data_IF_320044243439
#
_entry.id   IF_320044243439
#
_cell.length_a   1.000
_cell.length_b   1.000
_cell.length_c   1.000
_cell.angle_alpha   90.00
_cell.angle_beta   90.00
_cell.angle_gamma   90.00
#
_symmetry.space_group_name_H-M   'P 1'
#
loop_
_entity.id
_entity.type
_entity.pdbx_description
1 polymer ?
#
# COMPACT_ATOMS: atom_id res chain seq x y z
N UNK A 1 29.82 32.39 -0.03
CA UNK A 1 29.72 31.01 -0.99
C UNK A 1 28.56 30.47 -1.00
N UNK A 2 27.53 31.25 -1.94
CA UNK A 2 26.08 30.86 -2.52
C UNK A 2 25.93 29.76 -3.36
N UNK A 3 24.67 29.02 -2.56
CA UNK A 3 24.35 27.70 -2.98
C UNK A 3 23.41 28.26 -4.08
N UNK A 4 23.85 27.01 -5.65
CA UNK A 4 22.89 27.35 -6.56
C UNK A 4 21.77 26.58 -6.15
N UNK A 5 21.18 27.59 -5.54
CA UNK A 5 19.35 26.71 -5.63
C UNK A 5 18.31 26.71 -6.44
N UNK A 6 18.44 26.76 -7.78
CA UNK A 6 17.99 26.90 -9.07
C UNK A 6 17.75 25.88 -10.01
N UNK A 7 19.08 24.98 -10.08
CA UNK A 7 19.42 24.03 -11.06
C UNK A 7 18.27 22.94 -11.10
N UNK A 8 18.21 22.22 -9.98
CA UNK A 8 17.27 20.88 -9.87
C UNK A 8 15.90 21.50 -10.03
N UNK A 9 15.35 22.54 -9.64
CA UNK A 9 13.81 23.02 -10.13
C UNK A 9 13.99 23.31 -11.86
N UNK A 10 14.71 23.38 -12.39
CA UNK A 10 14.25 23.62 -13.69
C UNK A 10 14.96 22.43 -14.72
N UNK A 11 15.20 21.39 -14.23
CA UNK A 11 15.45 19.80 -14.56
C UNK A 11 14.38 18.96 -14.06
N UNK A 12 13.42 19.49 -13.06
CA UNK A 12 12.53 19.07 -12.18
C UNK A 12 10.80 19.31 -13.18
N UNK A 13 10.95 20.23 -13.94
CA UNK A 13 9.62 20.72 -14.15
C UNK A 13 8.99 20.02 -15.62
N UNK A 14 10.44 19.46 -16.35
CA UNK A 14 9.35 18.83 -17.83
C UNK A 14 8.93 17.61 -16.76
N UNK A 15 9.17 16.78 -15.79
CA UNK A 15 8.77 15.69 -15.03
C UNK A 15 7.65 15.59 -14.51
N UNK A 16 6.79 16.77 -14.08
CA UNK A 16 5.93 17.33 -13.32
C UNK A 16 4.81 16.97 -14.70
N UNK A 17 5.32 18.46 -16.01
CA UNK A 17 4.36 18.36 -17.56
C UNK A 17 3.95 16.65 -17.26
N UNK A 18 5.58 15.75 -17.95
CA UNK A 18 4.95 14.24 -17.86
C UNK A 18 3.74 13.81 -17.17
N UNK A 19 4.32 13.73 -16.03
CA UNK A 19 3.09 13.50 -14.86
C UNK A 19 1.90 13.57 -15.34
N UNK A 20 1.64 15.05 -15.13
CA UNK A 20 -0.19 15.36 -15.57
C UNK A 20 -0.55 14.93 -16.53
N UNK A 21 0.64 15.14 -18.13
CA UNK A 21 0.31 14.67 -19.13
C UNK A 21 -0.23 12.82 -18.97
N UNK A 22 0.67 12.09 -18.32
CA UNK A 22 0.36 11.27 -17.95
C UNK A 22 -0.98 10.64 -17.42
N UNK A 23 -1.19 11.03 -16.42
CA UNK A 23 -2.20 10.70 -15.48
C UNK A 23 -3.59 11.90 -16.29
N UNK A 24 -3.72 12.31 -17.03
CA UNK A 24 -4.83 13.03 -17.87
C UNK A 24 -5.45 11.68 -19.00
N UNK A 25 -4.61 11.15 -19.70
CA UNK A 25 -3.93 10.14 -20.45
C UNK A 25 -5.00 8.93 -20.07
N UNK A 26 -4.33 8.41 -18.84
CA UNK A 26 -4.74 7.48 -18.59
C UNK A 26 -5.94 7.24 -17.57
N UNK A 27 -6.56 8.56 -17.29
CA UNK A 27 -7.69 9.22 -15.94
C UNK A 27 -7.01 8.54 -14.95
N UNK A 28 -5.82 8.99 -14.55
CA UNK A 28 -4.73 9.40 -13.23
C UNK A 28 -4.17 7.84 -13.52
N UNK A 29 -4.37 6.78 -14.04
CA UNK A 29 -3.54 6.04 -13.83
C UNK A 29 -2.66 4.78 -14.56
N UNK A 30 -1.96 3.94 -15.78
CA UNK A 30 -2.62 3.06 -15.68
C UNK A 30 -2.54 1.66 -15.21
N UNK A 31 -1.94 1.49 -13.73
CA UNK A 31 -2.39 0.65 -12.86
C UNK A 31 -3.44 1.31 -11.70
N UNK A 32 -5.14 1.47 -13.12
CA UNK A 32 -6.48 2.08 -11.87
C UNK A 32 -6.94 0.32 -11.49
N UNK A 33 -7.49 0.80 -10.08
CA UNK A 33 -8.56 -0.29 -9.46
C UNK A 33 -9.30 0.72 -8.54
N UNK A 34 -10.49 -0.22 -8.70
CA UNK A 34 -11.79 -0.46 -8.03
C UNK A 34 -11.27 -1.10 -6.64
N UNK A 35 -12.78 -1.13 -5.58
CA UNK A 35 -12.87 -2.08 -5.05
C UNK A 35 -12.66 -3.37 -5.57
N UNK A 36 -13.29 -3.63 -6.75
CA UNK A 36 -13.31 -5.11 -6.75
C UNK A 36 -12.06 -5.71 -7.15
N UNK A 37 -11.24 -4.69 -7.96
CA UNK A 37 -10.00 -5.02 -7.68
C UNK A 37 -8.94 -5.45 -6.54
N UNK A 38 -9.52 -4.58 -5.65
CA UNK A 38 -8.50 -4.76 -4.33
C UNK A 38 -9.22 -5.74 -3.49
N UNK A 39 -10.55 -6.57 -4.01
CA UNK A 39 -10.89 -7.82 -3.24
C UNK A 39 -10.39 -8.94 -4.18
N UNK A 40 -9.75 -8.73 -5.52
CA UNK A 40 -9.18 -9.70 -6.34
C UNK A 40 -7.98 -9.41 -5.51
N UNK A 41 -7.17 -8.85 -5.05
CA UNK A 41 -5.86 -8.82 -4.83
C UNK A 41 -5.85 -9.21 -3.18
N UNK A 42 -6.96 -8.95 -2.69
CA UNK A 42 -6.89 -10.17 -1.00
C UNK A 42 -7.28 -11.22 -1.25
N UNK A 43 -8.14 -11.85 -2.66
CA UNK A 43 -8.26 -13.28 -2.76
C UNK A 43 -7.18 -13.84 -3.21
N UNK A 44 -6.14 -13.24 -4.11
CA UNK A 44 -5.07 -14.39 -3.92
C UNK A 44 -4.13 -14.72 -2.78
N UNK A 45 -4.66 -14.40 -1.92
CA UNK A 45 -3.63 -14.71 -0.13
C UNK A 45 -4.62 -15.69 0.65
N UNK A 46 -5.88 -15.42 -0.51
CA UNK A 46 -7.16 -16.81 0.52
C UNK A 46 -6.98 -17.76 -0.23
N UNK A 47 -6.43 -17.83 -2.11
CA UNK A 47 -7.08 -18.88 -2.59
C UNK A 47 -8.08 -18.98 -3.34
N UNK A 48 -8.42 -17.78 -3.30
CA UNK A 48 -9.94 -17.61 -3.76
C UNK A 48 -11.19 -17.90 -3.07
N UNK A 49 -10.71 -18.07 -1.39
CA UNK A 49 -12.11 -18.41 -0.56
C UNK A 49 -12.59 -17.69 0.16
N UNK A 50 -13.38 -17.38 -0.18
CA UNK A 50 -15.02 -16.01 0.65
C UNK A 50 -15.25 -16.61 1.80
N UNK A 51 -15.32 -17.90 2.36
CA UNK A 51 -16.40 -18.06 3.53
C UNK A 51 -15.42 -18.63 4.45
N UNK A 52 -15.50 -18.30 6.25
CA UNK A 52 -14.31 -18.77 6.55
C UNK A 52 -15.41 -18.93 8.22
N UNK A 53 -15.87 -20.02 8.82
CA UNK A 53 -16.12 -19.92 10.02
C UNK A 53 -15.71 -20.90 11.31
N UNK A 54 -14.21 -21.05 11.00
CA UNK A 54 -13.71 -21.57 12.12
C UNK A 54 -12.00 -21.36 12.57
N UNK A 55 -11.90 -21.29 13.53
CA UNK A 55 -10.33 -21.56 14.25
C UNK A 55 -9.45 -21.79 13.26
N UNK A 56 -9.53 -22.28 12.45
CA UNK A 56 -8.41 -22.94 11.53
C UNK A 56 -8.51 -22.28 10.51
N UNK A 57 -9.83 -21.74 9.60
CA UNK A 57 -9.83 -20.55 9.07
C UNK A 57 -9.28 -19.18 9.78
N UNK A 58 -9.39 -18.53 10.99
CA UNK A 58 -9.00 -17.40 11.66
C UNK A 58 -7.31 -17.78 11.61
N UNK A 59 -6.82 -18.45 11.15
CA UNK A 59 -5.41 -18.95 11.28
C UNK A 59 -4.57 -18.66 9.86
N UNK A 60 -5.66 -19.36 8.90
CA UNK A 60 -5.56 -19.27 7.29
C UNK A 60 -5.37 -17.75 7.15
N UNK A 61 -6.48 -17.14 6.99
CA UNK A 61 -6.91 -15.58 7.20
C UNK A 61 -5.76 -14.50 7.69
N UNK A 62 -5.15 -14.82 8.75
CA UNK A 62 -3.68 -14.18 9.68
C UNK A 62 -2.67 -14.29 8.85
N UNK A 63 -2.63 -15.78 7.93
CA UNK A 63 -1.64 -16.30 7.51
C UNK A 63 -1.27 -15.40 6.22
N UNK A 64 -2.86 -15.71 5.44
CA UNK A 64 -2.71 -14.90 4.70
C UNK A 64 -3.06 -12.87 4.53
N UNK A 65 -3.73 -12.40 5.46
CA UNK A 65 -3.44 -11.23 5.95
C UNK A 65 -1.31 -10.60 6.18
N UNK A 66 -0.74 -11.26 6.79
CA UNK A 66 0.46 -10.85 7.35
C UNK A 66 1.53 -11.61 5.28
N UNK A 67 1.06 -12.14 4.23
CA UNK A 67 1.43 -12.27 3.67
C UNK A 67 1.15 -11.05 2.90
N UNK A 68 -0.09 -10.70 2.26
CA UNK A 68 -0.60 -9.26 2.41
C UNK A 68 0.41 -8.53 2.75
N UNK A 69 0.63 -7.84 3.93
CA UNK A 69 1.14 -6.53 4.22
C UNK A 69 2.83 -7.03 3.81
N UNK A 70 3.27 -8.01 3.98
CA UNK A 70 4.83 -8.13 3.45
C UNK A 70 4.67 -7.51 1.96
N UNK A 71 3.58 -8.35 0.93
CA UNK A 71 3.83 -7.84 -0.43
C UNK A 71 3.52 -6.35 -0.54
N UNK A 72 2.56 -6.07 0.60
CA UNK A 72 2.59 -3.93 0.34
C UNK A 72 3.77 -3.79 0.51
N UNK A 73 4.74 -3.68 1.86
CA UNK A 73 5.69 -3.41 2.20
C UNK A 73 6.55 -3.61 0.57
N UNK A 74 6.59 -4.64 0.00
CA UNK A 74 7.78 -4.76 -1.12
C UNK A 74 7.34 -3.54 -2.19
N UNK A 75 6.25 -3.34 -2.53
CA UNK A 75 5.54 -2.38 -2.92
C UNK A 75 6.04 -0.97 -2.09
N UNK A 76 5.73 -0.45 -1.21
CA UNK A 76 6.40 0.44 -0.65
C UNK A 76 7.77 0.75 -0.85
N UNK A 77 8.73 -0.10 -0.49
CA UNK A 77 9.91 0.12 -0.77
C UNK A 77 10.28 0.61 -2.15
N UNK A 78 9.82 -0.12 -2.95
CA UNK A 78 9.93 0.01 -4.56
C UNK A 78 9.13 1.43 -4.83
N UNK A 79 8.34 1.82 -4.27
CA UNK A 79 7.82 3.22 -4.58
C UNK A 79 8.33 4.33 -3.62
N UNK A 80 9.12 4.28 -2.28
CA UNK A 80 9.86 4.86 -1.80
C UNK A 80 11.33 5.00 -2.54
N UNK A 81 11.82 3.94 -3.61
CA UNK A 81 13.02 3.84 -4.12
C UNK A 81 13.08 5.07 -5.30
N UNK A 82 11.90 4.85 -6.18
CA UNK A 82 11.17 5.98 -7.04
C UNK A 82 11.19 6.94 -6.89
N UNK A 83 10.05 7.46 -5.40
CA UNK A 83 10.17 8.98 -4.62
C UNK A 83 11.21 9.53 -4.92
N UNK A 84 12.39 9.03 -3.88
CA UNK A 84 13.63 9.44 -3.73
C UNK A 84 14.01 10.05 -4.65
N UNK A 85 13.96 9.30 -6.16
CA UNK A 85 14.64 9.85 -7.38
C UNK A 85 14.05 10.93 -7.50
N UNK A 86 12.76 11.10 -7.58
CA UNK A 86 12.18 11.77 -7.94
C UNK A 86 12.37 13.20 -7.22
N UNK A 87 12.30 13.20 -5.82
CA UNK A 87 12.92 14.07 -5.00
C UNK A 87 14.12 14.54 -4.87
N UNK A 88 15.49 13.79 -5.88
CA UNK A 88 16.66 14.40 -6.00
C UNK A 88 16.26 15.50 -7.17
N UNK A 89 15.72 15.30 -8.36
CA UNK A 89 15.59 15.95 -9.44
C UNK A 89 14.51 17.58 -9.34
N UNK A 90 13.32 17.10 -8.48
CA UNK A 90 12.48 18.13 -8.48
C UNK A 90 12.54 19.29 -7.06
N UNK A 91 13.23 18.52 -6.47
CA UNK A 91 13.66 19.52 -4.77
C UNK A 91 14.51 18.57 -3.61
N UNK A 92 15.30 18.93 -4.19
CA UNK A 92 16.56 17.58 -3.40
C UNK A 92 16.62 17.66 -1.44
N UNK A 93 15.52 19.30 -1.06
CA UNK A 93 15.81 19.65 0.34
C UNK A 93 14.52 18.98 0.96
N UNK A 94 13.85 19.12 0.02
CA UNK A 94 12.10 18.86 1.05
C UNK A 94 11.54 17.78 0.15
N UNK A 95 10.07 16.85 0.91
CA UNK A 95 10.02 15.73 0.15
C UNK A 95 7.78 16.65 0.12
N UNK A 96 7.64 17.56 0.39
CA UNK A 96 6.23 18.65 -0.53
C UNK A 96 6.27 18.68 -1.40
N UNK A 97 7.50 19.30 -2.00
CA UNK A 97 6.84 19.03 -4.08
C UNK A 97 6.48 17.70 -4.40
N UNK A 98 7.15 16.70 -3.94
CA UNK A 98 6.90 15.07 -4.53
C UNK A 98 5.32 14.56 -4.26
N UNK A 99 5.74 15.00 -2.69
CA UNK A 99 4.38 14.31 -2.05
C UNK A 99 3.13 14.78 -2.42
N UNK A 100 2.71 16.27 -2.86
CA UNK A 100 2.01 16.83 -3.54
C UNK A 100 1.73 16.16 -5.29
N UNK A 101 2.62 16.15 -6.18
CA UNK A 101 2.40 15.60 -7.30
C UNK A 101 1.86 13.66 -6.84
N UNK A 102 2.26 13.84 -6.03
CA UNK A 102 2.07 11.74 -5.96
C UNK A 102 0.65 11.46 -5.60
N UNK A 103 0.19 12.75 -5.01
CA UNK A 103 -1.38 12.52 -4.07
C UNK A 103 -1.06 11.84 -2.61
N UNK A 104 0.36 11.75 -2.38
CA UNK A 104 0.78 11.11 -0.80
C UNK A 104 0.88 12.32 0.14
N UNK A 105 1.63 11.48 1.09
CA UNK A 105 1.79 12.37 2.55
C UNK A 105 3.30 12.83 2.73
N UNK A 106 4.24 13.75 3.13
CA UNK A 106 5.30 14.15 3.40
C UNK A 106 5.55 12.85 4.43
N UNK A 107 5.04 12.20 5.51
CA UNK A 107 5.19 11.23 6.36
C UNK A 107 5.21 9.75 4.95
N UNK A 108 4.46 9.31 4.28
CA UNK A 108 4.76 8.69 3.26
C UNK A 108 5.75 8.29 2.44
N UNK A 109 6.17 9.54 1.78
CA UNK A 109 7.46 9.23 1.07
C UNK A 109 8.46 9.14 1.50
N UNK A 110 8.45 9.98 2.62
CA UNK A 110 9.72 10.11 3.93
C UNK A 110 9.94 8.42 3.75
N UNK A 111 8.83 7.98 4.86
CA UNK A 111 9.26 6.80 5.42
C UNK A 111 9.82 5.35 4.39
N UNK A 112 8.84 5.86 3.35
CA UNK A 112 8.86 4.80 2.24
C UNK A 112 10.35 4.95 1.48
N UNK A 113 11.15 6.44 1.06
CA UNK A 113 12.41 6.26 1.11
C UNK A 113 13.35 5.99 2.20
N UNK A 114 13.18 5.96 3.44
CA UNK A 114 14.01 5.55 4.65
C UNK A 114 13.76 4.13 4.66
N UNK A 115 12.71 3.22 4.04
CA UNK A 115 12.36 1.62 4.25
C UNK A 115 13.52 1.37 2.88
N UNK A 116 13.04 1.57 1.85
CA UNK A 116 13.91 1.75 0.68
C UNK A 116 15.41 1.91 0.87
N UNK A 117 16.17 2.75 1.54
CA UNK A 117 17.10 3.06 1.72
C UNK A 117 17.59 1.70 2.71
N UNK A 118 17.18 1.03 3.71
CA UNK A 118 17.88 0.48 4.28
C UNK A 118 17.14 -1.43 3.84
N UNK A 119 17.01 -1.01 2.43
CA UNK A 119 16.72 -2.99 2.36
C UNK A 119 17.59 -3.20 0.53
N UNK A 120 18.22 -4.23 0.41
CA UNK A 120 18.66 -4.83 -0.54
C UNK A 120 17.95 -4.56 -1.72
N UNK A 121 18.38 -4.47 -2.87
CA UNK A 121 17.31 -4.58 -4.23
C UNK A 121 16.24 -5.82 -4.55
N UNK A 122 16.69 -6.90 -3.82
CA UNK A 122 15.63 -8.13 -3.95
C UNK A 122 14.63 -7.73 -2.81
N UNK A 123 14.33 -7.17 -1.80
CA UNK A 123 13.62 -6.85 -1.23
C UNK A 123 12.63 -5.87 -1.76
N UNK A 124 12.53 -5.42 -2.90
CA UNK A 124 12.05 -4.52 -3.39
C UNK A 124 11.49 -5.04 -5.14
N UNK A 125 11.18 -6.14 -5.04
CA UNK A 125 10.69 -6.83 -5.91
C UNK A 125 9.76 -7.72 -5.97
N UNK A 126 8.87 -7.36 -6.60
CA UNK A 126 7.80 -8.97 -7.11
C UNK A 126 7.20 -8.89 -8.29
N UNK A 127 6.43 -9.95 -8.83
CA UNK A 127 6.07 -9.78 -9.92
C UNK A 127 5.48 -8.67 -10.70
N UNK A 128 4.67 -7.98 -9.56
CA UNK A 128 3.39 -6.91 -10.10
C UNK A 128 4.19 -5.35 -10.38
N UNK A 129 5.79 -5.52 -9.34
CA UNK A 129 6.76 -4.43 -8.94
C UNK A 129 7.32 -4.76 -10.29
N UNK A 130 7.64 -5.97 -10.81
CA UNK A 130 8.39 -5.76 -12.03
C UNK A 130 8.20 -5.57 -13.22
N UNK A 131 6.36 -5.48 -13.50
CA UNK A 131 5.59 -5.68 -14.08
C UNK A 131 5.36 -3.79 -14.86
N UNK A 132 5.11 -2.79 -13.22
CA UNK A 132 4.67 -1.12 -13.12
C UNK A 132 6.21 -1.25 -13.33
N UNK A 133 7.60 -1.68 -13.41
CA UNK A 133 8.97 -1.31 -14.20
C UNK A 133 8.94 -1.62 -15.12
N UNK A 134 8.48 -2.69 -15.92
CA UNK A 134 8.97 -2.50 -17.43
C UNK A 134 7.77 -1.78 -18.12
N UNK A 135 6.40 -1.65 -17.86
CA UNK A 135 5.63 -0.56 -18.41
C UNK A 135 5.79 0.33 -18.44
N UNK A 136 6.71 1.25 -17.13
CA UNK A 136 7.10 2.62 -17.11
C UNK A 136 8.29 2.62 -18.03
N UNK A 137 9.38 1.83 -17.91
CA UNK A 137 10.31 1.96 -18.45
C UNK A 137 10.06 1.49 -20.35
N UNK A 138 8.87 1.37 -20.82
CA UNK A 138 8.64 1.09 -22.17
C UNK A 138 7.97 2.61 -22.76
N UNK A 139 7.72 4.02 -21.83
CA UNK A 139 7.42 5.15 -22.35
C UNK A 139 8.10 5.81 -22.57
N UNK A 140 8.03 6.51 -23.57
CA UNK A 140 9.43 7.61 -24.33
C UNK A 140 9.51 8.77 -23.65
N UNK A 141 8.67 8.97 -22.49
CA UNK A 141 8.85 10.12 -21.71
C UNK A 141 8.94 9.75 -20.25
N UNK A 142 9.64 8.27 -20.08
CA UNK A 142 9.83 7.82 -18.78
C UNK A 142 10.80 8.49 -17.66
N UNK A 143 9.71 8.16 -16.57
CA UNK A 143 10.68 9.09 -15.55
C UNK A 143 10.39 8.51 -13.91
N UNK A 144 11.27 8.80 -13.18
CA UNK A 144 11.22 8.27 -12.11
C UNK A 144 10.13 8.84 -11.04
N UNK A 145 10.05 10.01 -11.71
CA UNK A 145 8.10 10.77 -10.88
C UNK A 145 6.72 9.81 -11.53
N UNK A 146 6.76 9.78 -12.72
CA UNK A 146 5.90 8.54 -13.18
C UNK A 146 5.99 7.36 -12.86
N UNK A 147 7.34 6.89 -12.48
CA UNK A 147 7.52 5.45 -11.79
C UNK A 147 6.61 5.51 -10.34
N UNK A 148 7.30 6.39 -9.26
CA UNK A 148 7.10 6.71 -8.21
C UNK A 148 5.41 6.79 -8.33
N UNK A 149 4.69 7.40 -8.72
CA UNK A 149 2.82 7.68 -9.12
C UNK A 149 2.64 6.00 -9.14
N UNK A 150 3.11 5.05 -10.24
CA UNK A 150 2.47 4.18 -10.32
C UNK A 150 3.22 2.92 -9.61
N UNK A 151 4.10 2.81 -9.14
CA UNK A 151 4.15 2.04 -8.02
C UNK A 151 3.49 2.31 -6.51
N UNK A 152 3.11 3.71 -6.47
CA UNK A 152 2.18 4.31 -5.22
C UNK A 152 0.89 3.36 -5.47
N UNK A 153 0.05 3.73 -6.58
CA UNK A 153 -1.40 2.92 -7.42
C UNK A 153 -1.08 1.73 -6.52
N UNK A 154 0.12 0.81 -7.13
CA UNK A 154 -0.30 -0.44 -6.53
C UNK A 154 -0.30 -0.51 -5.40
N UNK A 155 1.08 -0.03 -4.85
CA UNK A 155 1.42 0.35 -2.88
C UNK A 155 -0.17 0.73 -2.91
N UNK A 156 -1.22 1.25 -2.76
CA UNK A 156 -2.08 1.87 -2.57
C UNK A 156 -3.59 0.42 -2.45
N UNK A 157 -3.52 -0.55 -3.61
CA UNK A 157 -4.17 -1.22 -4.12
C UNK A 157 -3.79 -2.60 -2.93
N UNK A 158 -2.66 -3.36 -2.53
CA UNK A 158 -2.04 -3.79 -1.69
C UNK A 158 -2.53 -3.65 -0.46
N UNK A 159 -2.34 -2.43 0.02
CA UNK A 159 -3.10 -1.69 1.58
C UNK A 159 -4.44 -1.92 1.40
N UNK A 160 -4.75 -1.89 0.48
CA UNK A 160 -6.71 -1.89 0.30
C UNK A 160 -6.99 -3.41 0.54
N UNK A 161 -6.45 -3.88 -0.20
CA UNK A 161 -6.68 -5.76 0.00
C UNK A 161 -6.03 -6.18 1.33
N UNK A 162 -4.80 -5.36 2.07
CA UNK A 162 -4.83 -5.93 3.42
C UNK A 162 -6.01 -5.64 4.14
N UNK A 163 -6.44 -4.50 4.52
CA UNK A 163 -7.51 -3.53 4.93
C UNK A 163 -8.78 -4.73 4.73
N UNK A 164 -8.84 -5.38 3.32
CA UNK A 164 -10.09 -6.35 3.35
C UNK A 164 -9.93 -7.25 4.01
N UNK A 165 -8.84 -8.50 4.16
CA UNK A 165 -8.28 -9.54 4.86
C UNK A 165 -8.34 -8.79 6.29
N UNK A 166 -7.90 -7.71 6.78
CA UNK A 166 -7.91 -7.24 8.71
C UNK A 166 -9.32 -7.66 8.99
N UNK A 167 -10.36 -6.36 7.95
CA UNK A 167 -11.89 -6.27 8.02
C UNK A 167 -12.52 -8.10 8.50
N UNK A 168 -11.93 -9.05 7.38
CA UNK A 168 -13.00 -10.55 7.50
C UNK A 168 -12.13 -11.29 8.46
N UNK A 169 -11.19 -10.92 9.10
CA UNK A 169 -10.03 -11.44 10.11
C UNK A 169 -10.91 -10.83 11.35
N UNK A 170 -11.07 -9.78 11.46
CA UNK A 170 -11.47 -8.46 12.76
C UNK A 170 -13.32 -9.39 12.78
N UNK A 171 -13.75 -9.63 11.71
CA UNK A 171 -15.48 -9.79 11.97
C UNK A 171 -15.34 -11.35 12.22
N UNK A 172 -14.74 -12.64 11.76
CA UNK A 172 -14.34 -13.59 12.17
C UNK A 172 -14.12 -13.87 13.39
N UNK A 173 -13.28 -13.27 14.15
CA UNK A 173 -12.91 -12.83 15.66
C UNK A 173 -14.31 -12.58 15.95
N UNK A 174 -14.75 -11.47 16.01
CA UNK A 174 -16.38 -11.46 16.83
C UNK A 174 -17.57 -12.27 16.87
N UNK A 175 -17.06 -12.73 15.44
CA UNK A 175 -18.52 -14.30 15.06
C UNK A 175 -18.03 -15.47 16.09
N UNK A 176 -16.40 -15.75 16.20
CA UNK A 176 -16.34 -16.47 17.16
C UNK A 176 -16.25 -16.41 18.65
N UNK A 177 -16.36 -15.01 19.19
CA UNK A 177 -16.13 -15.10 20.56
C UNK A 177 -17.65 -15.32 21.10
N UNK A 178 -17.78 -15.56 22.33
CA UNK A 178 -18.57 -16.36 23.12
C UNK A 178 -18.73 -17.87 22.58
N UNK A 179 -18.53 -18.57 21.35
CA UNK A 179 -18.24 -19.63 20.99
C UNK A 179 -17.30 -20.11 20.75
N UNK A 180 -16.06 -19.95 20.98
CA UNK A 180 -14.44 -20.41 21.78
C UNK A 180 -13.89 -19.51 22.68
N UNK A 181 -13.04 -20.49 23.49
CA UNK A 181 -12.19 -19.23 24.03
C UNK A 181 -11.29 -18.56 23.66
N UNK A 182 -11.53 -17.20 24.20
CA UNK A 182 -11.04 -15.91 23.97
C UNK A 182 -9.48 -16.03 23.41
N UNK A 183 -9.05 -16.83 24.33
CA UNK A 183 -7.34 -17.08 24.56
C UNK A 183 -6.79 -17.89 23.25
N UNK A 184 -7.82 -19.03 22.60
CA UNK A 184 -8.02 -19.93 21.68
C UNK A 184 -7.85 -19.25 20.67
N UNK A 185 -8.68 -17.88 20.31
CA UNK A 185 -8.79 -16.87 19.42
C UNK A 185 -7.70 -15.95 19.50
N UNK A 186 -7.37 -15.40 20.08
CA UNK A 186 -5.77 -14.75 20.34
C UNK A 186 -4.30 -15.55 19.56
N UNK A 187 -4.23 -17.18 20.28
CA UNK A 187 -3.67 -17.53 19.95
C UNK A 187 -3.19 -17.82 17.71
N UNK A 188 -4.79 -17.75 17.43
CA UNK A 188 -4.94 -18.16 16.46
C UNK A 188 -5.26 -16.92 15.35
N UNK A 189 -5.23 -15.62 16.04
CA UNK A 189 -4.32 -14.81 15.09
C UNK A 189 -3.11 -14.05 15.37
N UNK A 190 -2.46 -14.82 16.29
CA UNK A 190 -0.61 -15.27 16.37
C UNK A 190 -0.90 -13.93 17.82
N UNK A 191 -2.11 -13.56 18.76
CA UNK A 191 -1.37 -12.21 19.32
C UNK A 191 -1.69 -12.81 20.49
N UNK A 192 -0.61 -12.80 21.65
CA UNK A 192 -0.33 -13.55 23.31
C UNK A 192 -1.14 -13.14 24.36
N UNK A 193 -1.66 -12.18 24.40
CA UNK A 193 -3.11 -12.01 25.37
C UNK A 193 -4.49 -11.65 24.41
N UNK A 194 -5.61 -11.41 25.85
CA UNK A 194 -7.01 -11.42 25.47
C UNK A 194 -6.49 -9.77 25.07
N UNK A 195 -6.46 -9.03 26.10
CA UNK A 195 -5.86 -7.78 26.07
C UNK A 195 -5.65 -6.97 24.81
N UNK A 196 -4.29 -7.73 24.14
CA UNK A 196 -3.76 -7.40 22.41
C UNK A 196 -5.10 -8.08 22.08
N UNK A 197 -5.99 -9.33 21.87
CA UNK A 197 -6.86 -9.17 21.26
C UNK A 197 -7.91 -8.03 20.99
N UNK A 198 -8.55 -7.63 21.91
CA UNK A 198 -9.26 -6.84 22.35
C UNK A 198 -8.93 -5.30 21.82
N UNK A 199 -7.49 -5.22 21.93
CA UNK A 199 -7.14 -3.78 21.27
C UNK A 199 -7.43 -3.75 20.17
N UNK A 200 -6.77 -4.92 19.44
CA UNK A 200 -6.61 -5.06 17.70
C UNK A 200 -8.20 -4.85 17.09
N UNK A 201 -8.71 -5.60 18.00
CA UNK A 201 -10.70 -4.97 17.98
C UNK A 201 -10.59 -3.72 18.00
N UNK A 202 -10.91 -3.20 18.84
CA UNK A 202 -10.78 -1.57 18.82
C UNK A 202 -10.07 -0.67 17.99
N UNK A 203 -8.82 -1.50 17.68
CA UNK A 203 -8.45 -0.38 16.88
C UNK A 203 -8.43 -0.26 15.22
N UNK A 204 -9.04 -1.69 14.97
CA UNK A 204 -10.16 -2.19 13.85
C UNK A 204 -10.84 -1.51 13.81
N UNK A 205 -12.02 -1.66 14.44
CA UNK A 205 -13.23 -0.56 14.54
C UNK A 205 -13.30 0.56 14.65
N UNK A 206 -12.25 1.37 15.25
CA UNK A 206 -12.06 2.67 15.37
C UNK A 206 -11.53 3.42 14.05
N UNK A 207 -10.77 2.72 12.99
CA UNK A 207 -10.46 3.10 12.16
C UNK A 207 -11.20 2.55 10.89
N UNK A 208 -11.95 1.36 10.80
CA UNK A 208 -12.71 1.02 9.68
C UNK A 208 -13.78 0.82 10.24
N UNK A 209 -14.08 0.68 11.28
CA UNK A 209 -15.98 0.31 11.39
C UNK A 209 -16.08 -0.80 11.45
N UNK A 210 -17.09 -1.30 12.10
CA UNK A 210 -18.42 -2.38 11.42
C UNK A 210 -18.68 -2.53 10.10
N UNK A 211 -19.45 -4.06 9.93
CA UNK A 211 -20.03 -4.88 8.95
C UNK A 211 -20.78 -3.39 8.26
N UNK A 212 -20.66 -3.04 6.67
CA UNK A 212 -21.66 -1.74 6.01
C UNK A 212 -21.09 -0.54 6.65
N UNK A 213 -19.93 -0.08 7.23
CA UNK A 213 -19.62 0.81 7.50
C UNK A 213 -18.79 1.79 6.20
N UNK A 214 -19.22 2.72 5.53
CA UNK A 214 -18.18 3.04 4.22
C UNK A 214 -17.39 3.45 4.33
N UNK A 215 -16.70 3.35 5.36
CA UNK A 215 -14.99 3.12 5.79
C UNK A 215 -14.02 2.10 5.10
N UNK A 216 -14.95 0.78 5.22
CA UNK A 216 -14.35 -0.30 4.39
C UNK A 216 -14.23 0.08 3.28
N UNK A 217 -14.91 0.50 2.66
CA UNK A 217 -14.98 0.41 1.05
C UNK A 217 -13.53 1.11 0.32
N UNK A 218 -12.85 0.42 -0.31
CA UNK A 218 -11.68 0.15 -0.56
C UNK A 218 -11.77 1.46 -1.92
N UNK A 219 -10.85 2.62 -2.16
CA UNK A 219 -11.55 3.42 -3.18
C UNK A 219 -10.13 4.08 -3.40
N UNK A 220 -9.47 3.89 -4.86
CA UNK A 220 -7.97 4.18 -5.03
C UNK A 220 -7.85 5.57 -4.92
N UNK A 221 -9.00 6.87 -5.51
CA UNK A 221 -8.85 8.63 -5.15
C UNK A 221 -9.81 8.59 -4.27
N UNK A 222 -9.42 9.38 -3.36
CA UNK A 222 -10.23 10.43 -2.25
C UNK A 222 -11.13 11.54 -2.89
#
# INVERSE_FOLDING_TARGET
>A
MTVPNGEGLELGRPWIEDLRWHRDQYRQSRFQWSGSEALLAATEFTHGRQDFTSLMDLRELNLGRRAATEYAAVCQRAFGEAARQARRSICPTSWVAVAIELDSTVDDCSASSHFATWSSPADRTNTQVDRVQRIVDGLYFSNPLIRAWELKQLWDLYTAAENILEDTLIDLVVELDGHRRAQDIADAIGVFTVAGLSHRVDLQRSQRGVVGDPRRTPHQYR
#
